data_IF_820786441750
#
_entry.id   IF_820786441750
#
_cell.length_a   1.000
_cell.length_b   1.000
_cell.length_c   1.000
_cell.angle_alpha   90.00
_cell.angle_beta   90.00
_cell.angle_gamma   90.00
#
_symmetry.space_group_name_H-M   'P 1'
#
loop_
_entity.id
_entity.type
_entity.pdbx_description
1 polymer ?
#
# COMPACT_ATOMS: atom_id res chain seq x y z
N UNK A 1 34.72 31.45 -38.64
CA UNK A 1 34.94 30.16 -38.68
C UNK A 1 35.05 29.76 -37.55
N UNK A 2 33.73 29.12 -36.96
CA UNK A 2 33.16 28.64 -35.73
C UNK A 2 33.85 28.22 -34.70
N UNK A 3 33.76 29.26 -33.58
CA UNK A 3 34.25 28.46 -31.87
C UNK A 3 32.83 28.15 -31.56
N UNK A 4 32.09 27.20 -31.99
CA UNK A 4 30.96 26.63 -31.39
C UNK A 4 30.91 25.63 -29.73
N UNK A 5 30.30 26.50 -29.18
CA UNK A 5 29.47 25.55 -28.21
C UNK A 5 30.84 24.61 -27.43
N UNK A 6 30.95 25.13 -25.97
CA UNK A 6 31.39 24.23 -25.12
C UNK A 6 31.11 25.27 -23.52
N UNK A 7 30.56 25.83 -23.09
CA UNK A 7 30.28 26.83 -21.58
C UNK A 7 28.96 26.55 -21.32
N UNK A 8 27.51 26.19 -21.45
CA UNK A 8 26.40 26.14 -20.95
C UNK A 8 25.54 24.70 -19.84
N UNK A 9 26.54 23.80 -19.95
CA UNK A 9 26.25 22.72 -19.37
C UNK A 9 26.58 22.51 -18.00
N UNK A 10 27.99 23.35 -17.49
CA UNK A 10 27.96 22.88 -16.16
C UNK A 10 27.88 23.86 -15.09
N UNK A 11 27.06 24.77 -14.95
CA UNK A 11 26.90 25.93 -14.22
C UNK A 11 25.66 26.13 -13.56
N UNK A 12 24.87 24.94 -13.77
CA UNK A 12 23.54 25.22 -13.27
C UNK A 12 23.12 24.20 -11.98
N UNK A 13 24.54 23.38 -11.52
CA UNK A 13 23.96 22.23 -10.82
C UNK A 13 24.86 22.43 -9.68
N UNK A 14 25.50 22.75 -9.23
CA UNK A 14 26.40 23.52 -8.34
C UNK A 14 26.53 23.91 -7.14
N UNK A 15 25.34 25.14 -6.79
CA UNK A 15 24.52 25.46 -5.72
C UNK A 15 23.37 25.59 -5.89
N UNK A 16 22.31 25.27 -4.41
CA UNK A 16 21.25 26.41 -4.34
C UNK A 16 19.95 24.90 -4.34
N UNK A 17 20.15 24.04 -4.73
CA UNK A 17 18.76 22.93 -4.61
C UNK A 17 18.14 23.01 -2.96
N UNK A 18 19.18 23.64 -1.87
CA UNK A 18 18.74 23.52 -0.70
C UNK A 18 18.48 25.06 -0.34
N UNK A 19 18.67 25.71 -1.08
CA UNK A 19 17.98 27.21 -1.15
C UNK A 19 17.01 27.40 -1.68
N UNK A 20 16.59 26.79 -2.28
CA UNK A 20 14.80 26.62 -3.18
C UNK A 20 13.67 25.86 -1.75
N UNK A 21 14.42 25.30 -0.82
CA UNK A 21 13.74 24.30 0.11
C UNK A 21 13.32 25.45 0.89
N UNK A 22 14.67 26.32 1.58
CA UNK A 22 14.41 27.17 2.61
C UNK A 22 13.44 28.16 2.60
N UNK A 23 13.05 28.24 1.11
CA UNK A 23 11.98 29.56 0.73
C UNK A 23 10.70 28.89 0.45
N UNK A 24 10.24 27.60 0.49
CA UNK A 24 9.29 26.77 0.24
C UNK A 24 8.35 27.42 1.55
N UNK A 25 9.22 27.12 2.66
CA UNK A 25 8.15 27.61 3.53
C UNK A 25 7.48 28.86 4.21
N UNK A 26 8.12 29.37 3.24
CA UNK A 26 7.95 31.02 3.40
C UNK A 26 6.88 31.73 2.32
N UNK A 27 6.20 30.65 1.42
CA UNK A 27 5.11 31.05 0.48
C UNK A 27 3.83 30.79 1.45
N UNK A 28 3.15 31.79 0.91
CA UNK A 28 1.76 32.22 1.34
C UNK A 28 1.33 31.07 0.93
N UNK A 29 0.05 30.81 1.96
CA UNK A 29 -1.07 29.74 2.00
C UNK A 29 -1.84 29.35 0.50
N UNK A 30 -1.93 30.49 -0.24
CA UNK A 30 -2.65 30.42 -1.12
C UNK A 30 -1.96 30.10 -2.51
N UNK A 31 -0.65 30.47 -3.00
CA UNK A 31 0.18 30.07 -3.82
C UNK A 31 0.75 28.57 -3.71
N UNK A 32 1.08 28.23 -2.08
CA UNK A 32 0.78 26.59 -2.12
C UNK A 32 -0.24 26.14 -2.92
N UNK A 33 -1.52 26.38 -2.28
CA UNK A 33 -2.68 25.43 -2.63
C UNK A 33 -2.86 25.38 -4.57
N UNK A 34 -2.34 26.83 -5.19
CA UNK A 34 -2.13 26.70 -6.55
C UNK A 34 -1.20 25.98 -6.95
N UNK A 35 0.00 25.89 -6.41
CA UNK A 35 1.27 24.67 -6.62
C UNK A 35 0.66 23.20 -6.37
N UNK A 36 -0.18 22.79 -5.44
CA UNK A 36 -0.58 21.32 -5.46
C UNK A 36 -1.68 21.29 -6.56
N UNK A 37 -2.33 21.99 -6.95
CA UNK A 37 -3.31 21.90 -8.03
C UNK A 37 -2.21 21.07 -9.32
N UNK A 38 -1.73 21.42 -9.46
CA UNK A 38 -0.59 20.82 -10.67
C UNK A 38 0.01 19.80 -10.23
N UNK A 39 -0.13 19.21 -8.99
CA UNK A 39 0.32 18.48 -8.93
C UNK A 39 -0.71 16.99 -9.21
N UNK A 40 0.32 16.02 -9.91
CA UNK A 40 -0.81 14.87 -10.12
C UNK A 40 -0.95 14.02 -8.78
N UNK A 41 -2.36 14.12 -8.68
CA UNK A 41 -2.81 13.11 -7.51
C UNK A 41 -2.28 12.44 -6.76
N UNK A 42 -1.86 11.26 -8.26
CA UNK A 42 -1.04 9.82 -8.38
C UNK A 42 0.47 9.74 -7.66
N UNK A 43 0.74 11.16 -7.40
CA UNK A 43 2.29 11.59 -6.77
C UNK A 43 1.65 11.85 -5.24
N UNK A 44 0.70 13.01 -5.10
CA UNK A 44 0.44 13.40 -3.68
C UNK A 44 -0.25 12.26 -2.55
N UNK A 45 -0.78 11.04 -3.22
CA UNK A 45 -1.23 9.93 -2.28
C UNK A 45 0.05 9.55 -1.37
N UNK A 46 0.99 9.34 -2.00
CA UNK A 46 2.29 8.93 -1.01
C UNK A 46 2.69 9.92 0.17
N UNK A 47 2.42 11.56 -0.04
CA UNK A 47 3.07 12.50 0.63
C UNK A 47 2.77 12.32 1.99
N UNK A 48 1.52 12.14 2.30
CA UNK A 48 1.07 12.11 3.95
C UNK A 48 -0.84 11.00 4.40
N UNK A 49 -0.73 10.53 5.08
CA UNK A 49 -1.86 10.04 5.44
C UNK A 49 -3.62 10.60 4.63
N UNK A 50 -3.19 12.14 4.68
CA UNK A 50 -4.57 12.32 4.69
C UNK A 50 -4.69 12.45 3.10
N UNK A 51 -3.66 13.05 2.28
CA UNK A 51 -3.42 12.77 0.94
C UNK A 51 -4.22 11.27 0.43
N UNK A 52 -3.11 10.22 1.58
CA UNK A 52 -4.22 9.06 1.16
C UNK A 52 -4.97 8.85 0.98
N UNK A 53 -5.92 9.05 2.47
CA UNK A 53 -7.05 9.00 2.54
C UNK A 53 -8.15 9.23 1.47
N UNK A 54 -7.88 10.42 1.30
CA UNK A 54 -8.66 11.17 -0.23
C UNK A 54 -8.81 10.70 -0.97
N UNK A 55 -7.31 10.64 -2.08
CA UNK A 55 -6.65 9.67 -3.33
C UNK A 55 -6.39 8.36 -3.58
N UNK A 56 -6.64 7.81 -2.53
CA UNK A 56 -6.28 6.44 -2.40
C UNK A 56 -7.39 5.18 -3.85
N UNK A 57 -8.25 5.54 -3.88
CA UNK A 57 -9.17 5.73 -5.01
C UNK A 57 -8.51 5.18 -6.32
N UNK A 58 -7.44 6.35 -6.53
CA UNK A 58 -6.52 6.24 -8.03
C UNK A 58 -5.88 5.32 -7.80
N UNK A 59 -5.24 4.93 -6.92
CA UNK A 59 -4.00 3.67 -7.07
C UNK A 59 -4.75 3.17 -8.12
N UNK A 60 -5.94 2.05 -8.04
CA UNK A 60 -6.27 1.49 -7.97
C UNK A 60 -6.53 1.13 -9.93
N UNK A 61 -6.11 1.86 -10.91
CA UNK A 61 -6.23 1.95 -11.86
C UNK A 61 -4.86 1.81 -12.57
N UNK A 62 -3.34 2.25 -11.72
CA UNK A 62 -2.36 1.75 -11.61
C UNK A 62 -1.48 0.39 -10.67
N UNK A 63 -2.53 -0.32 -10.32
CA UNK A 63 -2.27 -1.53 -9.53
C UNK A 63 -2.69 -2.82 -10.86
N UNK A 64 -1.76 -3.22 -11.83
CA UNK A 64 -1.58 -4.40 -12.44
C UNK A 64 -2.22 -5.91 -12.15
N UNK A 65 -1.78 -6.02 -10.52
CA UNK A 65 -1.72 -7.09 -9.93
C UNK A 65 -2.24 -6.89 -8.27
N UNK A 66 -3.52 -6.99 -7.95
CA UNK A 66 -4.01 -5.99 -6.86
C UNK A 66 -3.26 -7.18 -5.30
N UNK A 67 -3.27 -8.59 -5.82
CA UNK A 67 -3.16 -9.69 -4.90
C UNK A 67 -1.25 -9.76 -5.30
N UNK A 68 -0.36 -8.77 -5.83
CA UNK A 68 0.54 -8.47 -5.42
C UNK A 68 0.87 -7.56 -4.64
N UNK A 69 0.26 -6.63 -4.96
CA UNK A 69 0.11 -5.67 -3.70
C UNK A 69 -0.19 -5.85 -2.58
N UNK A 70 -1.15 -6.19 -2.50
CA UNK A 70 -1.99 -6.79 -1.16
C UNK A 70 -0.73 -7.24 -0.55
N UNK A 71 0.58 -8.52 -0.99
CA UNK A 71 1.03 -9.65 -0.43
C UNK A 71 2.48 -8.04 -0.31
N UNK A 72 2.40 -7.70 -0.90
CA UNK A 72 3.87 -6.56 -0.65
C UNK A 72 3.72 -5.66 0.61
N UNK A 73 2.49 -5.24 0.72
CA UNK A 73 1.82 -4.37 1.81
C UNK A 73 2.07 -5.35 3.51
N UNK A 74 1.62 -6.67 2.67
CA UNK A 74 1.64 -7.03 4.15
C UNK A 74 3.04 -7.73 4.96
N UNK A 75 4.00 -8.03 3.36
CA UNK A 75 5.43 -8.29 3.58
C UNK A 75 6.52 -7.36 4.15
N UNK A 76 5.88 -5.81 3.94
CA UNK A 76 6.60 -4.74 4.58
C UNK A 76 5.92 -4.17 5.91
N UNK A 77 5.00 -5.06 6.23
CA UNK A 77 4.18 -4.62 7.45
C UNK A 77 3.41 -3.19 7.35
N UNK A 78 2.97 -2.78 6.40
CA UNK A 78 2.17 -1.43 6.10
C UNK A 78 0.63 -1.39 6.57
N UNK A 79 0.66 -1.58 7.73
CA UNK A 79 -0.41 -1.23 8.53
C UNK A 79 -1.65 -0.79 8.07
N UNK A 80 -1.31 0.63 8.17
CA UNK A 80 -2.00 1.63 7.63
C UNK A 80 -3.06 1.68 6.33
N UNK A 81 -2.09 1.43 5.50
CA UNK A 81 -2.70 0.88 4.19
C UNK A 81 -3.37 -0.22 3.85
N UNK A 82 -3.12 -1.32 4.78
CA UNK A 82 -3.30 -2.62 5.11
C UNK A 82 -5.07 -1.92 5.25
N UNK A 83 -4.91 -1.52 6.88
CA UNK A 83 -6.66 -1.00 7.00
C UNK A 83 -7.41 -1.03 6.12
N UNK A 84 -7.04 -0.20 5.36
CA UNK A 84 -7.81 0.32 3.80
C UNK A 84 -8.23 -0.67 3.17
N UNK A 85 -6.89 -1.68 2.82
CA UNK A 85 -7.47 -2.59 1.20
C UNK A 85 -8.38 -3.37 2.32
N UNK A 86 -8.29 -4.17 3.53
CA UNK A 86 -9.29 -4.82 4.51
C UNK A 86 -10.91 -4.56 4.00
N UNK A 87 -10.66 -3.06 4.79
CA UNK A 87 -12.35 -2.52 4.22
C UNK A 87 -12.70 -2.29 2.97
N UNK A 88 -12.00 -2.50 2.15
CA UNK A 88 -12.37 -1.79 0.70
C UNK A 88 -12.92 -3.23 0.18
N UNK A 89 -12.10 -4.62 0.45
CA UNK A 89 -11.97 -5.93 -0.15
C UNK A 89 -13.22 -7.23 0.91
N UNK A 90 -13.46 -6.54 2.01
CA UNK A 90 -14.00 -8.02 3.10
C UNK A 90 -14.86 -8.46 2.48
N UNK A 91 -15.63 -7.92 1.90
CA UNK A 91 -17.21 -8.78 1.46
C UNK A 91 -16.72 -9.56 0.21
N UNK A 92 -15.70 -9.16 -0.72
CA UNK A 92 -15.39 -10.32 -1.66
C UNK A 92 -14.46 -10.97 -1.07
N UNK A 93 -13.29 -10.81 0.30
CA UNK A 93 -12.57 -11.91 0.79
C UNK A 93 -13.33 -13.04 1.44
N UNK A 94 -14.23 -12.52 1.67
CA UNK A 94 -15.31 -13.68 2.77
C UNK A 94 -15.86 -14.67 1.31
N UNK A 95 -16.33 -14.72 0.18
CA UNK A 95 -17.01 -15.12 -0.59
C UNK A 95 -15.82 -15.50 -1.29
N UNK A 96 -14.74 -15.32 -1.33
CA UNK A 96 -13.69 -16.60 -1.83
C UNK A 96 -13.53 -17.84 -0.93
N UNK A 97 -13.98 -18.53 -1.96
CA UNK A 97 -13.81 -20.49 -1.03
C UNK A 97 -12.50 -21.07 -1.41
N UNK A 98 -12.18 -22.34 -0.40
CA UNK A 98 -10.62 -22.54 -1.07
C UNK A 98 -9.64 -22.02 -1.87
N UNK A 99 -9.01 -20.95 -1.06
CA UNK A 99 -7.92 -19.90 -1.47
C UNK A 99 -6.94 -20.92 -1.74
N UNK A 100 -6.33 -20.81 -2.62
CA UNK A 100 -5.12 -22.01 -2.73
C UNK A 100 -3.53 -20.94 -2.99
N UNK A 101 -2.68 -21.44 -2.27
CA UNK A 101 -1.00 -20.55 -2.54
C UNK A 101 -0.21 -21.76 -1.86
N UNK A 102 0.83 -21.85 -2.22
CA UNK A 102 1.48 -22.56 -2.58
C UNK A 102 1.23 -24.08 -2.25
N UNK A 103 1.51 -24.72 -1.66
CA UNK A 103 0.81 -26.24 -1.46
C UNK A 103 -0.16 -26.45 -0.59
N UNK A 104 -0.80 -25.51 -0.06
CA UNK A 104 -1.66 -25.06 1.35
C UNK A 104 -2.81 -24.24 0.07
N UNK A 105 -4.09 -25.19 1.08
CA UNK A 105 -5.44 -24.61 0.32
C UNK A 105 -6.11 -23.65 2.02
N UNK A 106 -6.47 -22.72 2.22
CA UNK A 106 -7.00 -21.74 3.23
C UNK A 106 -8.62 -22.19 2.89
N UNK A 107 -9.79 -21.95 3.88
CA UNK A 107 -10.88 -22.02 3.69
C UNK A 107 -11.85 -20.84 3.27
N UNK A 108 -10.95 -19.21 3.53
CA UNK A 108 -11.06 -18.47 2.52
C UNK A 108 -9.57 -17.40 2.61
N UNK A 109 -9.94 -16.18 1.82
CA UNK A 109 -8.69 -15.19 1.76
C UNK A 109 -8.82 -14.63 3.06
N UNK A 110 -9.10 -14.18 3.29
CA UNK A 110 -8.66 -13.86 5.34
C UNK A 110 -7.99 -15.18 5.55
N UNK A 111 -8.15 -16.43 5.90
CA UNK A 111 -7.60 -17.02 6.54
C UNK A 111 -6.14 -17.42 5.96
N UNK A 112 -5.71 -17.11 4.75
CA UNK A 112 -4.64 -17.19 3.70
C UNK A 112 -3.84 -16.06 4.14
N UNK A 113 -4.64 -14.60 4.01
CA UNK A 113 -3.79 -13.38 4.50
C UNK A 113 -3.52 -13.40 5.73
N UNK A 114 -3.77 -13.72 7.01
CA UNK A 114 -3.77 -13.85 8.05
C UNK A 114 -2.37 -14.58 8.46
N UNK A 115 -2.38 -16.30 7.59
CA UNK A 115 -1.35 -17.17 7.45
C UNK A 115 -0.17 -16.07 7.15
N UNK A 116 -0.63 -15.74 6.10
CA UNK A 116 0.86 -14.98 5.43
C UNK A 116 1.27 -13.52 6.10
N UNK A 117 0.58 -13.24 7.11
CA UNK A 117 1.44 -11.99 7.83
C UNK A 117 2.28 -12.83 8.84
N UNK A 118 1.36 -13.93 9.67
CA UNK A 118 2.49 -14.87 10.55
C UNK A 118 3.97 -15.37 9.79
N UNK A 119 3.49 -15.70 8.60
CA UNK A 119 5.05 -16.00 8.06
C UNK A 119 5.84 -15.11 7.24
N UNK A 120 5.37 -13.65 7.02
CA UNK A 120 6.30 -12.24 7.45
C UNK A 120 6.32 -11.99 8.12
N UNK A 121 6.08 -12.31 9.50
CA UNK A 121 6.01 -11.61 10.79
C UNK A 121 5.56 -9.93 11.10
N UNK A 122 4.64 -10.12 10.41
CA UNK A 122 3.75 -8.70 9.91
C UNK A 122 3.03 -8.56 11.20
N UNK A 123 3.24 -8.31 12.30
CA UNK A 123 2.57 -7.98 13.36
C UNK A 123 1.37 -6.97 13.73
N UNK A 124 1.79 -6.15 12.71
CA UNK A 124 0.77 -4.90 12.96
C UNK A 124 -0.70 -5.21 11.94
N UNK A 125 0.04 -5.62 10.45
CA UNK A 125 -0.83 -6.16 9.58
C UNK A 125 -1.67 -7.25 10.36
N UNK A 126 -1.33 -8.23 11.15
CA UNK A 126 -2.10 -9.17 12.09
C UNK A 126 -2.71 -8.30 12.51
N UNK A 127 -2.48 -7.49 13.62
CA UNK A 127 -3.46 -6.54 14.50
C UNK A 127 -4.56 -6.27 13.77
N UNK A 128 -4.19 -5.41 12.18
CA UNK A 128 -5.15 -5.11 11.90
C UNK A 128 -6.61 -5.91 11.16
N UNK A 129 -6.21 -7.37 10.88
CA UNK A 129 -6.85 -7.98 10.97
C UNK A 129 -8.21 -8.42 11.95
N UNK A 130 -7.33 -8.56 13.05
CA UNK A 130 -7.83 -8.89 14.44
C UNK A 130 -8.65 -8.31 15.25
N UNK A 131 -8.42 -6.25 14.87
CA UNK A 131 -9.22 -5.24 15.08
C UNK A 131 -10.48 -5.15 14.56
N UNK A 132 -10.05 -5.29 13.36
CA UNK A 132 -11.09 -5.53 11.97
C UNK A 132 -11.99 -6.82 12.21
N UNK A 133 -11.96 -7.93 12.50
CA UNK A 133 -12.90 -8.83 13.34
C UNK A 133 -13.36 -8.86 14.72
N UNK A 134 -12.92 -7.60 15.55
CA UNK A 134 -13.39 -6.99 16.58
C UNK A 134 -14.38 -6.50 16.29
N UNK A 135 -14.25 -5.54 15.30
CA UNK A 135 -15.13 -4.15 15.34
C UNK A 135 -16.53 -4.88 14.01
N UNK A 136 -16.36 -5.94 13.77
CA UNK A 136 -17.47 -6.56 13.13
C UNK A 136 -18.13 -7.86 13.68
N UNK A 137 -17.78 -8.06 14.90
CA UNK A 137 -18.04 -9.49 15.66
C UNK A 137 -17.81 -10.68 15.45
N UNK A 138 -16.89 -11.15 14.30
CA UNK A 138 -16.60 -11.97 13.74
C UNK A 138 -15.43 -12.92 15.05
N UNK A 139 -15.02 -11.99 15.48
CA UNK A 139 -14.00 -13.16 16.52
C UNK A 139 -14.59 -14.20 17.06
N UNK A 140 -15.93 -14.85 16.99
CA UNK A 140 -16.00 -15.70 17.88
C UNK A 140 -16.08 -17.21 16.97
N UNK A 141 -15.93 -17.12 15.34
CA UNK A 141 -15.74 -18.63 14.73
C UNK A 141 -14.28 -18.81 13.88
N UNK A 142 -13.36 -17.37 14.16
CA UNK A 142 -12.27 -17.76 13.57
C UNK A 142 -11.27 -19.30 14.13
N UNK A 143 -11.38 -19.11 15.36
CA UNK A 143 -10.27 -20.38 15.72
C UNK A 143 -11.00 -21.50 16.07
N UNK A 144 -12.70 -21.79 15.55
CA UNK A 144 -12.86 -23.33 15.22
C UNK A 144 -12.75 -23.36 13.79
N UNK A 145 -12.21 -23.16 13.08
CA UNK A 145 -12.21 -23.00 11.60
C UNK A 145 -11.08 -23.27 11.04
N UNK A 146 -9.89 -23.94 11.79
CA UNK A 146 -8.69 -24.09 11.21
C UNK A 146 -8.74 -25.60 10.70
N UNK A 147 -8.90 -25.48 9.21
CA UNK A 147 -8.58 -26.26 8.61
C UNK A 147 -7.70 -25.95 7.27
N UNK A 148 -6.64 -25.86 7.20
CA UNK A 148 -5.78 -25.54 6.24
C UNK A 148 -5.10 -26.89 5.66
N UNK A 149 -5.85 -27.07 4.44
CA UNK A 149 -5.45 -28.12 3.59
C UNK A 149 -3.92 -28.55 2.86
N UNK A 150 -3.29 -29.23 3.32
CA UNK A 150 -1.79 -29.26 2.81
C UNK A 150 -2.26 -30.45 1.68
N UNK A 151 -1.45 -29.78 0.23
CA UNK A 151 -1.86 -30.64 -1.01
C UNK A 151 -0.34 -31.86 -1.00
N UNK A 152 -0.65 -33.23 -0.43
CA UNK A 152 0.39 -34.02 -0.55
C UNK A 152 0.43 -34.61 -2.44
N UNK A 153 1.17 -34.66 -2.85
CA UNK A 153 1.58 -35.58 -4.00
C UNK A 153 1.76 -36.77 -3.23
N UNK A 154 0.93 -37.84 -4.17
CA UNK A 154 0.77 -39.01 -3.56
C UNK A 154 1.86 -39.78 -5.36
N UNK A 155 2.85 -40.06 -4.43
CA UNK A 155 4.19 -41.11 -5.23
C UNK A 155 3.25 -42.35 -5.50
#
# INVERSE_FOLDING_TARGET
MNKERKIDEQLILGNDITSIFININKLPQDLINIIKEYIPKKILIFTNRENYNLYHCVLKQYISNIENYIRYIVKFDYSFIFQKVIRENYKKWFKIKHYRYKDMIFPDYFHYIFNYCIENESSNCRKSILDFFKEHGLNKNLYKKKFIKYIKWKN
#
